data_IF_230909114292
#
_entry.id   IF_230909114292
#
_cell.length_a   1.000
_cell.length_b   1.000
_cell.length_c   1.000
_cell.angle_alpha   90.00
_cell.angle_beta   90.00
_cell.angle_gamma   90.00
#
_symmetry.space_group_name_H-M   'P 1'
#
loop_
_entity.id
_entity.type
_entity.pdbx_description
1 polymer ?
#
# COMPACT_ATOMS: atom_id res chain seq x y z
N UNK A 1 14.15 -15.49 2.21
CA UNK A 1 14.82 -16.51 0.81
C UNK A 1 13.97 -15.35 -0.38
N UNK A 2 12.60 -14.89 -0.15
CA UNK A 2 11.58 -14.01 -1.03
C UNK A 2 12.69 -12.78 -1.37
N UNK A 3 12.48 -12.10 0.20
CA UNK A 3 13.02 -10.77 -0.21
C UNK A 3 14.49 -10.54 -0.87
N UNK A 4 15.17 -10.83 -1.13
CA UNK A 4 16.37 -10.85 -1.83
C UNK A 4 16.05 -10.75 -3.24
N UNK A 5 15.22 -11.56 -3.49
CA UNK A 5 14.57 -11.30 -4.93
C UNK A 5 14.45 -9.74 -5.62
N UNK A 6 13.50 -9.69 -4.92
CA UNK A 6 12.73 -8.66 -4.85
C UNK A 6 13.91 -7.54 -5.13
N UNK A 7 14.48 -6.87 -4.13
CA UNK A 7 15.84 -6.28 -4.17
C UNK A 7 16.64 -6.80 -5.76
N UNK A 8 17.17 -7.54 -6.21
CA UNK A 8 17.66 -7.96 -7.46
C UNK A 8 16.89 -7.67 -8.15
N UNK A 9 15.60 -7.85 -8.39
CA UNK A 9 14.21 -7.09 -9.61
C UNK A 9 14.70 -5.74 -9.83
N UNK A 10 15.29 -4.84 -8.96
CA UNK A 10 15.62 -3.37 -8.75
C UNK A 10 16.50 -3.15 -7.78
N UNK A 11 18.29 -2.94 -7.63
CA UNK A 11 18.63 -2.68 -6.40
C UNK A 11 18.75 -1.47 -6.57
N UNK A 12 18.18 -0.69 -7.30
CA UNK A 12 18.69 1.18 -7.31
C UNK A 12 17.59 2.01 -7.40
N UNK A 13 16.51 0.86 -8.06
CA UNK A 13 14.99 1.72 -8.39
C UNK A 13 13.86 0.83 -7.46
N UNK A 14 13.89 1.28 -6.06
CA UNK A 14 12.69 0.82 -5.49
C UNK A 14 11.10 0.85 -6.47
N UNK A 15 10.88 1.89 -7.15
CA UNK A 15 9.94 2.47 -8.11
C UNK A 15 9.72 0.99 -8.73
N UNK A 16 10.43 0.17 -8.85
CA UNK A 16 10.43 -1.05 -9.93
C UNK A 16 10.54 -2.54 -9.28
N UNK A 17 10.44 -2.19 -8.24
CA UNK A 17 10.04 -3.78 -7.39
C UNK A 17 8.76 -4.27 -7.17
N UNK A 18 8.38 -5.35 -7.02
CA UNK A 18 6.84 -5.58 -7.09
C UNK A 18 6.44 -5.73 -5.97
N UNK A 19 7.52 -5.52 -4.68
CA UNK A 19 6.82 -5.74 -3.65
C UNK A 19 7.22 -5.16 -2.75
N UNK A 20 6.98 -4.16 -1.87
CA UNK A 20 7.34 -2.95 -0.89
C UNK A 20 7.34 -3.42 0.86
N UNK A 21 8.10 -3.29 1.34
CA UNK A 21 7.94 -3.77 2.78
C UNK A 21 8.50 -2.95 3.95
N UNK A 22 9.51 -2.12 3.26
CA UNK A 22 10.78 -1.07 3.90
C UNK A 22 10.12 0.15 3.99
N UNK A 23 9.76 1.03 5.45
CA UNK A 23 9.30 2.12 5.51
C UNK A 23 9.76 3.18 4.84
N UNK A 24 10.97 3.44 5.24
CA UNK A 24 11.80 4.83 4.00
C UNK A 24 11.04 4.38 2.88
N UNK A 25 11.20 3.41 1.95
CA UNK A 25 11.07 2.74 0.44
C UNK A 25 9.65 3.16 0.01
N UNK A 26 8.13 2.86 1.33
CA UNK A 26 7.23 3.15 0.86
C UNK A 26 7.05 4.79 1.24
N UNK A 27 7.78 5.31 2.01
CA UNK A 27 7.49 6.69 2.28
C UNK A 27 7.80 7.20 1.12
N UNK A 28 9.05 7.39 0.61
CA UNK A 28 9.70 8.26 -0.54
C UNK A 28 9.04 8.06 -1.66
N UNK A 29 8.70 6.87 -1.88
CA UNK A 29 7.91 6.79 -3.12
C UNK A 29 6.97 6.96 -3.14
N UNK A 30 5.98 6.68 -2.10
CA UNK A 30 4.68 7.28 -2.12
C UNK A 30 4.34 9.11 -2.01
N UNK A 31 5.11 9.42 -1.53
CA UNK A 31 5.52 10.77 -1.23
C UNK A 31 5.83 11.31 -2.59
N UNK A 32 7.02 10.87 -3.53
CA UNK A 32 7.09 11.57 -4.50
C UNK A 32 6.22 11.14 -5.84
N UNK A 33 5.23 9.81 -5.66
CA UNK A 33 4.12 9.96 -6.37
C UNK A 33 4.97 8.40 -7.37
N UNK A 34 6.02 8.23 -7.00
CA UNK A 34 6.82 7.09 -8.33
C UNK A 34 6.35 5.94 -8.14
N UNK A 35 5.09 5.46 -7.39
CA UNK A 35 4.98 4.48 -7.62
C UNK A 35 4.32 3.49 -9.07
N UNK A 36 5.18 2.92 -9.41
CA UNK A 36 5.29 2.43 -10.64
C UNK A 36 4.22 1.32 -10.80
N UNK A 37 4.11 0.93 -12.03
CA UNK A 37 3.40 -0.36 -12.57
C UNK A 37 3.90 -1.87 -12.38
N UNK A 38 5.36 -1.72 -11.57
CA UNK A 38 5.82 -2.93 -11.30
C UNK A 38 5.07 -3.54 -9.91
N UNK A 39 4.49 -2.33 -9.13
CA UNK A 39 4.09 -2.99 -8.09
C UNK A 39 3.16 -3.35 -7.14
N UNK A 40 3.43 -4.19 -7.30
CA UNK A 40 1.80 -5.91 -6.89
C UNK A 40 2.33 -5.85 -5.35
N UNK A 41 2.70 -5.29 -4.31
CA UNK A 41 2.14 -5.52 -3.19
C UNK A 41 3.05 -4.17 -2.40
N UNK A 42 2.47 -3.85 -1.24
CA UNK A 42 3.03 -3.09 -0.43
C UNK A 42 2.05 -4.01 1.08
N UNK A 43 2.93 -3.66 1.63
CA UNK A 43 3.32 -3.74 3.66
C UNK A 43 3.66 -2.76 4.09
N UNK A 44 2.98 -1.94 5.00
CA UNK A 44 3.22 -0.86 5.94
C UNK A 44 3.00 -1.61 7.08
N UNK A 45 4.18 -1.74 7.98
CA UNK A 45 4.68 -2.94 9.03
C UNK A 45 4.08 -1.57 10.21
N UNK A 46 4.00 -2.37 11.54
CA UNK A 46 4.03 -1.25 12.42
C UNK A 46 4.82 -0.47 12.91
N UNK A 47 6.19 -1.14 12.55
CA UNK A 47 7.71 -0.14 12.69
C UNK A 47 7.07 1.27 12.17
N UNK A 48 6.23 1.57 11.21
CA UNK A 48 5.95 2.64 10.83
C UNK A 48 5.59 3.17 11.47
N UNK A 49 6.87 4.21 11.97
CA UNK A 49 6.48 5.21 13.33
C UNK A 49 6.94 6.91 12.20
N UNK A 50 5.97 7.25 11.44
CA UNK A 50 5.98 8.69 11.44
C UNK A 50 5.10 9.81 11.48
N UNK A 51 5.01 10.37 12.18
CA UNK A 51 4.30 11.27 12.85
C UNK A 51 3.28 12.37 12.30
N UNK A 52 3.61 12.36 10.65
CA UNK A 52 3.41 12.77 9.58
C UNK A 52 3.91 12.45 8.44
N UNK A 53 2.92 11.82 7.31
CA UNK A 53 3.44 11.98 6.04
C UNK A 53 2.42 12.84 4.93
N UNK A 54 3.71 13.35 4.22
CA UNK A 54 2.66 14.16 2.65
C UNK A 54 2.55 13.20 1.89
N UNK A 55 1.85 12.41 2.23
CA UNK A 55 1.08 11.21 0.76
C UNK A 55 0.05 12.04 -0.15
N UNK A 56 0.32 11.44 -1.71
CA UNK A 56 -0.91 11.69 -1.95
C UNK A 56 -1.80 11.09 -2.01
N UNK A 57 -3.48 11.50 -1.43
CA UNK A 57 -4.28 10.56 -1.33
C UNK A 57 -4.81 9.20 -2.71
N UNK A 58 -4.21 10.08 -3.63
CA UNK A 58 -4.34 9.40 -5.33
C UNK A 58 -3.18 8.41 -4.93
N UNK A 59 -1.92 8.27 -4.60
CA UNK A 59 -0.70 7.48 -5.00
C UNK A 59 -1.00 6.09 -5.21
N UNK A 60 -1.51 5.55 -4.34
CA UNK A 60 -2.08 3.96 -4.33
C UNK A 60 -3.01 3.62 -5.97
N UNK A 61 -3.61 4.88 -6.32
CA UNK A 61 -4.39 4.77 -7.69
C UNK A 61 -3.61 3.87 -8.69
N UNK A 62 -2.31 4.91 -8.30
CA UNK A 62 -1.37 5.13 -9.77
C UNK A 62 -0.40 3.51 -9.65
N UNK A 63 -0.68 2.37 -8.83
CA UNK A 63 -0.20 1.35 -9.03
C UNK A 63 -0.90 0.26 -9.49
N UNK A 64 -1.02 0.19 -10.94
CA UNK A 64 -2.00 -0.36 -11.40
C UNK A 64 -1.81 -2.21 -11.26
N UNK A 65 -1.06 -2.15 -11.08
CA UNK A 65 -0.82 -3.83 -10.76
C UNK A 65 -0.94 -4.05 -9.20
N UNK A 66 -1.33 -3.48 -8.25
CA UNK A 66 -1.27 -3.33 -6.21
C UNK A 66 -2.52 -4.62 -6.05
N UNK A 67 -1.80 -5.98 -6.00
CA UNK A 67 -2.52 -6.41 -5.27
C UNK A 67 -3.10 -7.18 -4.08
N UNK A 68 -2.00 -6.93 -3.31
CA UNK A 68 -1.95 -7.52 -1.97
C UNK A 68 -1.38 -5.35 -1.31
N UNK A 69 -2.57 -5.21 -0.49
CA UNK A 69 -2.04 -3.42 0.60
C UNK A 69 -2.19 -4.25 1.93
N UNK A 70 -1.18 -4.58 2.71
CA UNK A 70 -1.17 -4.80 3.83
C UNK A 70 -1.06 -3.02 5.01
N UNK A 71 -1.87 -2.85 6.17
CA UNK A 71 -1.28 -2.15 6.66
C UNK A 71 -1.66 -2.10 8.46
N UNK A 72 -0.20 -2.20 8.79
CA UNK A 72 -0.32 -2.50 10.69
C UNK A 72 0.09 -1.06 11.14
N UNK A 73 0.21 -0.25 10.31
CA UNK A 73 0.26 1.09 10.83
C UNK A 73 -0.96 2.19 11.27
N UNK A 74 -1.12 2.73 12.23
CA UNK A 74 -1.56 3.88 12.53
C UNK A 74 -0.83 5.70 11.65
N UNK A 75 -1.77 5.71 10.71
CA UNK A 75 -1.45 6.94 9.96
C UNK A 75 -2.88 7.49 9.17
N UNK A 76 -2.87 8.53 9.85
CA UNK A 76 -4.19 9.07 10.06
C UNK A 76 -4.07 9.80 8.42
N UNK A 77 -3.38 9.83 7.76
CA UNK A 77 -3.08 10.00 5.90
C UNK A 77 -3.93 9.21 5.25
N UNK A 78 -3.88 7.98 5.96
CA UNK A 78 -4.23 6.65 5.05
C UNK A 78 -6.10 6.64 5.36
N UNK A 79 -6.50 7.61 5.75
CA UNK A 79 -8.25 7.97 6.01
C UNK A 79 -8.38 8.81 4.62
N UNK A 80 -7.43 9.87 4.22
CA UNK A 80 -7.86 10.19 3.09
C UNK A 80 -7.72 9.67 1.97
N UNK A 81 -7.03 8.74 2.15
CA UNK A 81 -7.05 7.58 0.50
C UNK A 81 -8.43 7.87 -0.26
N UNK A 82 -8.33 7.96 -1.31
CA UNK A 82 -9.40 8.19 -2.36
C UNK A 82 -9.60 7.24 -3.59
N UNK A 83 -8.75 6.16 -2.89
CA UNK A 83 -8.77 4.71 -4.09
C UNK A 83 -7.62 3.63 -3.77
N UNK A 84 -8.51 2.54 -3.84
CA UNK A 84 -7.73 1.10 -4.33
C UNK A 84 -7.49 1.43 -6.23
N UNK A 85 -6.24 0.63 -6.85
CA UNK A 85 -6.60 0.02 -7.90
C UNK A 85 -7.33 -0.95 -8.45
N UNK A 86 -8.43 -0.93 -9.33
CA UNK A 86 -8.96 -1.88 -9.81
C UNK A 86 -8.52 -3.58 -9.67
N UNK A 87 -7.07 -3.83 -9.37
CA UNK A 87 -6.53 -5.49 -9.93
C UNK A 87 -6.39 -5.66 -7.86
N UNK A 88 -6.69 -4.86 -6.85
CA UNK A 88 -6.61 -5.23 -5.89
C UNK A 88 -7.33 -6.69 -5.42
N UNK A 89 -6.62 -7.30 -4.65
CA UNK A 89 -7.12 -8.64 -4.33
C UNK A 89 -7.12 -9.18 -2.64
N UNK A 90 -6.33 -8.24 -2.18
CA UNK A 90 -6.21 -8.48 -0.70
C UNK A 90 -5.90 -7.06 0.07
N UNK A 91 -6.95 -6.87 0.79
CA UNK A 91 -6.43 -5.56 1.74
C UNK A 91 -6.85 -6.16 3.32
N UNK A 92 -5.49 -6.12 4.17
CA UNK A 92 -5.47 -5.89 5.52
C UNK A 92 -5.28 -5.03 6.55
N UNK A 93 -5.90 -4.69 6.95
CA UNK A 93 -5.84 -3.12 7.92
C UNK A 93 -6.34 -2.96 9.11
N UNK A 94 -5.26 -3.15 10.08
CA UNK A 94 -5.27 -3.00 11.36
C UNK A 94 -5.33 -1.32 12.01
N UNK A 95 -6.73 -0.91 12.92
CA UNK A 95 -6.96 -0.15 13.24
C UNK A 95 -7.99 0.19 12.38
N UNK A 96 -8.27 -0.21 11.64
CA UNK A 96 -9.03 0.72 10.27
C UNK A 96 -10.37 1.58 10.67
N UNK A 97 -10.41 3.03 11.24
CA UNK A 97 -11.35 3.87 11.38
C UNK A 97 -12.32 4.14 10.59
N UNK A 98 -12.80 3.38 9.83
CA UNK A 98 -13.93 4.28 9.24
C UNK A 98 -14.71 2.77 9.17
N UNK A 99 -15.90 3.07 9.59
CA UNK A 99 -17.36 1.64 8.64
C UNK A 99 -17.13 1.37 8.35
N UNK A 100 -16.68 2.28 6.56
CA UNK A 100 -17.00 1.86 5.34
C UNK A 100 -15.68 1.86 4.54
N UNK A 101 -15.71 0.73 3.54
CA UNK A 101 -14.86 1.21 2.81
C UNK A 101 -14.71 2.35 1.90
N UNK A 102 -14.10 3.65 1.71
CA UNK A 102 -14.10 4.85 1.27
C UNK A 102 -14.14 4.66 -0.65
N UNK A 103 -14.02 3.55 -0.72
CA UNK A 103 -13.78 3.25 -2.36
C UNK A 103 -14.98 2.61 -2.63
N UNK A 104 -15.19 2.87 -3.99
CA UNK A 104 -16.06 2.26 -5.28
C UNK A 104 -15.63 0.79 -5.63
N UNK A 105 -15.99 0.46 -4.54
CA UNK A 105 -15.17 -1.55 -4.50
C UNK A 105 -15.88 -1.83 -6.06
N UNK A 106 -14.75 -2.12 -7.13
CA UNK A 106 -15.03 -3.21 -7.86
C UNK A 106 -14.89 -4.63 -7.36
N UNK A 107 -15.93 -5.30 -6.91
CA UNK A 107 -15.99 -6.21 -5.70
C UNK A 107 -15.50 -7.57 -6.68
N UNK A 108 -15.48 -7.41 -8.01
CA UNK A 108 -15.16 -8.51 -8.74
C UNK A 108 -14.01 -9.39 -8.55
N UNK A 109 -12.65 -8.53 -8.38
CA UNK A 109 -11.90 -9.13 -7.63
C UNK A 109 -11.20 -9.52 -6.55
N UNK A 110 -11.99 -8.75 -5.26
CA UNK A 110 -11.57 -8.78 -4.11
C UNK A 110 -11.81 -10.34 -3.92
N UNK A 111 -10.98 -10.92 -3.17
CA UNK A 111 -9.86 -12.13 -2.55
C UNK A 111 -10.30 -11.96 -1.37
N UNK A 112 -9.94 -11.40 -0.60
CA UNK A 112 -10.04 -11.27 0.91
C UNK A 112 -9.80 -9.79 1.19
N UNK A 113 -10.84 -9.47 2.73
CA UNK A 113 -10.97 -8.55 3.24
C UNK A 113 -10.74 -8.73 4.98
N UNK A 114 -9.88 -8.38 5.43
CA UNK A 114 -9.40 -7.70 6.89
C UNK A 114 -9.48 -6.64 7.52
N UNK A 115 -10.33 -6.07 7.69
CA UNK A 115 -10.43 -4.74 8.49
C UNK A 115 -11.15 -4.97 10.13
N UNK A 116 -9.87 -4.54 10.88
CA UNK A 116 -9.81 -4.79 12.62
C UNK A 116 -10.20 -3.33 13.02
N UNK A 117 -11.08 -3.14 13.64
CA UNK A 117 -11.42 -1.86 14.54
C UNK A 117 -10.90 -2.49 15.76
N UNK A 118 -10.22 -2.50 16.54
CA UNK A 118 -9.77 -2.94 18.00
C UNK A 118 -10.04 -4.53 17.86
#
# INVERSE_FOLDING_TARGET
>A
MGRLIVIQESPVDVGRRSKLWLPDEIDQLVERDMGTEATEAVVLPHIFEKNEVHWNPEAFLKMCWLRLLIISCNLDQLLHLKGLPGTWKVLHWYGYPLETLPFKENKDQLVYLKMQNS
#
